data_IF_848368582692
#
_entry.id   IF_848368582692
#
_cell.length_a   1.000
_cell.length_b   1.000
_cell.length_c   1.000
_cell.angle_alpha   90.00
_cell.angle_beta   90.00
_cell.angle_gamma   90.00
#
_symmetry.space_group_name_H-M   'P 1'
#
loop_
_entity.id
_entity.type
_entity.pdbx_description
1 polymer ?
#
# COMPACT_ATOMS: atom_id res chain seq x y z
N UNK A 1 4.53 -58.90 16.69
CA UNK A 1 5.09 -57.58 16.93
C UNK A 1 4.67 -56.86 15.29
N UNK A 2 4.10 -55.69 15.39
CA UNK A 2 3.56 -55.47 14.03
C UNK A 2 4.46 -53.66 13.59
N UNK A 3 4.99 -53.97 12.60
CA UNK A 3 5.94 -52.69 12.19
C UNK A 3 4.58 -51.15 11.72
N UNK A 4 4.62 -50.40 12.29
CA UNK A 4 4.15 -49.38 12.40
C UNK A 4 3.79 -48.37 10.84
N UNK A 5 2.93 -48.95 10.53
CA UNK A 5 2.65 -48.10 8.86
C UNK A 5 3.09 -46.58 8.87
N UNK A 6 4.07 -46.35 8.29
CA UNK A 6 4.29 -45.10 8.05
C UNK A 6 3.00 -43.58 7.52
N UNK A 7 2.89 -42.69 8.52
CA UNK A 7 1.78 -41.75 7.54
C UNK A 7 2.84 -41.18 6.92
N UNK A 8 2.32 -41.04 5.58
CA UNK A 8 3.30 -40.51 4.55
C UNK A 8 1.90 -39.96 3.89
N UNK A 9 0.97 -38.63 3.99
CA UNK A 9 0.70 -37.78 2.97
C UNK A 9 1.31 -36.00 3.44
N UNK A 10 1.87 -35.45 2.98
CA UNK A 10 1.83 -34.02 2.70
C UNK A 10 2.82 -33.48 1.93
N UNK A 11 3.61 -33.48 1.46
CA UNK A 11 4.84 -32.96 0.75
C UNK A 11 4.89 -33.05 -0.95
N UNK A 12 4.10 -33.96 -1.67
CA UNK A 12 4.21 -34.01 -2.60
C UNK A 12 3.87 -33.22 -4.19
N UNK A 13 3.77 -31.85 -3.48
CA UNK A 13 3.27 -30.48 -4.51
C UNK A 13 3.95 -29.84 -4.99
N UNK A 14 5.50 -30.16 -3.97
CA UNK A 14 6.50 -29.21 -4.27
C UNK A 14 7.41 -29.30 -5.91
N UNK A 15 6.80 -30.91 -6.35
CA UNK A 15 8.09 -30.81 -7.71
C UNK A 15 7.76 -30.91 -8.56
N UNK A 16 6.42 -30.98 -9.25
CA UNK A 16 5.88 -31.02 -10.15
C UNK A 16 4.84 -30.14 -10.86
N UNK A 17 4.97 -29.04 -10.64
CA UNK A 17 4.57 -27.87 -11.82
C UNK A 17 5.05 -28.20 -13.13
N UNK A 18 4.76 -29.30 -13.83
CA UNK A 18 5.04 -29.67 -15.24
C UNK A 18 4.32 -29.43 -16.03
N UNK A 19 3.86 -27.75 -16.87
CA UNK A 19 3.29 -27.53 -17.78
C UNK A 19 2.09 -28.52 -18.95
N UNK A 20 0.86 -28.93 -17.88
CA UNK A 20 0.02 -29.19 -18.26
C UNK A 20 -0.62 -28.07 -18.80
N UNK A 21 -1.44 -27.95 -19.57
CA UNK A 21 -2.21 -26.08 -20.50
C UNK A 21 -3.34 -26.06 -19.41
N UNK A 22 -3.90 -26.83 -18.18
CA UNK A 22 -4.78 -26.32 -17.09
C UNK A 22 -4.26 -26.26 -16.13
N UNK A 23 -2.82 -25.86 -15.95
CA UNK A 23 -2.28 -24.83 -14.68
C UNK A 23 -2.52 -24.97 -13.05
N UNK A 24 -3.45 -26.03 -13.37
CA UNK A 24 -4.50 -25.43 -11.42
C UNK A 24 -4.67 -27.16 -10.69
N UNK A 25 -3.96 -27.68 -11.14
CA UNK A 25 -4.20 -29.27 -10.49
C UNK A 25 -3.95 -29.15 -9.28
N UNK A 26 -3.18 -28.60 -8.57
CA UNK A 26 -2.77 -28.43 -7.17
C UNK A 26 -3.43 -27.53 -6.08
N UNK A 27 -4.52 -27.01 -6.32
CA UNK A 27 -5.69 -26.12 -5.91
C UNK A 27 -6.55 -26.64 -5.91
N UNK A 28 -7.43 -28.45 -6.61
CA UNK A 28 -8.22 -28.71 -6.51
C UNK A 28 -8.70 -29.66 -5.60
N UNK A 29 -7.54 -30.18 -4.30
CA UNK A 29 -7.85 -30.44 -3.30
C UNK A 29 -7.94 -29.92 -2.22
N UNK A 30 -9.27 -29.53 -1.55
CA UNK A 30 -9.87 -29.00 0.05
C UNK A 30 -8.65 -29.47 0.87
N UNK A 31 -7.25 -28.69 1.37
CA UNK A 31 -6.44 -29.15 2.27
C UNK A 31 -7.13 -29.10 3.76
N UNK A 32 -7.47 -30.27 4.58
CA UNK A 32 -8.46 -30.35 6.03
C UNK A 32 -7.07 -28.78 6.72
N UNK A 33 -7.95 -28.44 7.25
CA UNK A 33 -7.51 -27.22 8.03
C UNK A 33 -6.38 -27.85 9.23
N UNK A 34 -5.41 -27.25 9.38
CA UNK A 34 -4.77 -27.50 10.56
C UNK A 34 -5.09 -27.20 11.88
N UNK A 35 -5.40 -28.41 13.16
CA UNK A 35 -6.18 -27.98 14.26
C UNK A 35 -5.14 -27.06 15.05
N UNK A 36 -3.57 -26.77 14.30
CA UNK A 36 -2.63 -25.57 14.90
C UNK A 36 -2.76 -23.85 14.67
N UNK A 37 -3.85 -23.97 13.09
CA UNK A 37 -4.18 -22.69 12.83
C UNK A 37 -5.31 -22.32 13.20
N UNK A 38 -5.39 -20.78 14.22
CA UNK A 38 -6.91 -20.20 14.36
C UNK A 38 -7.38 -19.91 13.71
N UNK A 39 -9.01 -20.32 13.63
CA UNK A 39 -10.07 -19.68 12.93
C UNK A 39 -10.20 -18.11 12.87
N UNK A 40 -9.47 -17.78 11.86
CA UNK A 40 -10.07 -16.10 11.91
C UNK A 40 -10.87 -15.86 11.27
N UNK A 41 -11.65 -16.41 10.44
CA UNK A 41 -12.81 -16.41 9.22
C UNK A 41 -13.80 -15.51 9.78
N UNK A 42 -13.85 -15.10 11.27
CA UNK A 42 -14.86 -14.72 11.73
C UNK A 42 -14.54 -13.46 11.77
N UNK A 43 -13.19 -12.76 12.02
CA UNK A 43 -12.46 -11.25 12.35
C UNK A 43 -11.48 -10.98 10.94
N UNK A 44 -11.98 -9.46 11.11
CA UNK A 44 -11.21 -8.49 10.61
C UNK A 44 -9.43 -8.43 11.01
N UNK A 45 -9.06 -8.20 10.20
CA UNK A 45 -7.23 -8.41 10.51
C UNK A 45 -6.91 -7.22 11.37
N UNK A 46 -7.62 -6.01 11.23
CA UNK A 46 -7.89 -4.32 12.17
C UNK A 46 -8.35 -4.98 13.27
N UNK A 47 -9.47 -5.79 13.26
CA UNK A 47 -9.95 -6.17 15.33
C UNK A 47 -8.49 -6.97 16.09
N UNK A 48 -7.86 -7.72 15.32
CA UNK A 48 -6.51 -8.65 16.17
C UNK A 48 -5.71 -7.84 16.44
N UNK A 49 -5.58 -7.23 15.05
CA UNK A 49 -4.26 -6.22 15.20
C UNK A 49 -4.37 -4.90 15.18
N UNK A 50 -4.42 -4.33 16.79
CA UNK A 50 -4.84 -2.91 16.96
C UNK A 50 -3.94 -1.81 16.34
N UNK A 51 -3.94 -0.61 16.69
CA UNK A 51 -3.33 0.62 15.74
C UNK A 51 -1.91 0.80 16.13
N UNK A 52 -1.61 0.66 17.60
CA UNK A 52 -0.42 0.88 18.20
C UNK A 52 0.45 -0.59 17.69
N UNK A 53 -0.12 -1.86 17.61
CA UNK A 53 0.37 -2.69 17.29
C UNK A 53 0.93 -3.29 15.37
N UNK A 54 -0.12 -1.98 14.87
CA UNK A 54 0.21 -1.90 12.96
C UNK A 54 1.40 -0.48 13.10
N UNK A 55 1.62 0.09 13.87
CA UNK A 55 2.53 1.12 13.90
C UNK A 55 3.57 0.49 14.20
N UNK A 56 4.00 -0.77 15.10
CA UNK A 56 4.88 -1.29 15.66
C UNK A 56 5.35 -2.14 14.04
N UNK A 57 4.33 -3.13 13.79
CA UNK A 57 4.76 -3.65 12.47
C UNK A 57 5.28 -2.53 11.69
N UNK A 58 5.18 -1.43 11.42
CA UNK A 58 5.77 -0.64 10.06
C UNK A 58 7.45 0.44 10.65
N UNK A 59 7.32 0.27 11.77
CA UNK A 59 8.50 1.09 12.55
C UNK A 59 9.22 0.67 13.84
N UNK A 60 8.94 -0.52 13.99
CA UNK A 60 9.58 -1.35 15.31
C UNK A 60 8.78 -1.32 16.41
N UNK A 61 8.83 -1.71 17.46
CA UNK A 61 8.40 -2.09 19.09
C UNK A 61 8.52 -0.59 19.42
N UNK A 62 9.33 0.62 19.46
CA UNK A 62 8.60 1.67 20.15
C UNK A 62 8.25 2.70 19.44
N UNK A 63 7.65 2.15 18.32
CA UNK A 63 6.52 2.99 17.74
C UNK A 63 5.27 2.60 18.07
N UNK A 64 4.53 3.57 18.36
CA UNK A 64 2.46 3.78 18.85
C UNK A 64 2.27 4.90 17.67
N UNK A 65 1.04 4.34 17.81
CA UNK A 65 -0.39 5.03 17.47
C UNK A 65 -0.51 6.25 17.83
N UNK A 66 -0.08 7.54 17.06
CA UNK A 66 -0.28 9.42 17.35
C UNK A 66 -1.39 9.45 17.36
N UNK A 67 -1.96 9.53 18.79
CA UNK A 67 -3.43 9.97 18.93
C UNK A 67 -3.28 11.26 18.72
N UNK A 68 -4.52 11.51 17.75
CA UNK A 68 -4.15 13.16 17.16
C UNK A 68 -4.60 14.39 18.72
N UNK A 69 -4.25 14.41 19.97
CA UNK A 69 -4.78 15.00 20.99
C UNK A 69 -4.88 16.17 21.29
N UNK A 70 -4.55 16.83 19.61
CA UNK A 70 -4.50 18.07 19.59
C UNK A 70 -4.99 18.80 18.21
N UNK A 71 -5.21 17.63 17.03
CA UNK A 71 -5.96 18.53 15.65
C UNK A 71 -7.32 17.65 16.16
N UNK A 72 -8.36 18.82 15.53
CA UNK A 72 -9.23 19.06 14.73
C UNK A 72 -10.28 17.84 13.81
N UNK A 73 -8.57 16.76 13.81
CA UNK A 73 -9.68 15.96 12.74
C UNK A 73 -10.34 14.93 13.52
N UNK A 74 -11.56 14.35 12.34
CA UNK A 74 -12.49 13.40 12.74
C UNK A 74 -11.94 11.86 13.26
N UNK A 75 -12.59 11.60 14.23
CA UNK A 75 -12.29 10.25 14.56
C UNK A 75 -12.14 8.92 13.36
N UNK A 76 -12.87 9.64 12.25
CA UNK A 76 -13.20 8.69 11.17
C UNK A 76 -12.08 8.10 10.25
N UNK A 77 -10.96 9.88 10.37
CA UNK A 77 -9.78 9.94 9.67
C UNK A 77 -8.68 8.62 9.81
N UNK A 78 -8.84 8.04 10.84
CA UNK A 78 -8.15 6.71 11.05
C UNK A 78 -7.67 6.08 9.95
N UNK A 79 -9.04 5.19 9.46
CA UNK A 79 -8.95 4.29 8.32
C UNK A 79 -8.43 5.03 6.69
N UNK A 80 -8.40 6.28 6.45
CA UNK A 80 -7.35 6.85 5.67
C UNK A 80 -5.92 7.44 5.63
N UNK A 81 -5.39 7.65 7.51
CA UNK A 81 -4.38 8.08 7.70
C UNK A 81 -4.49 8.30 9.05
N UNK A 82 -3.95 6.64 9.58
CA UNK A 82 -3.70 6.10 10.77
C UNK A 82 -2.01 6.87 11.21
N UNK A 83 -1.81 7.58 12.02
CA UNK A 83 -0.63 8.61 12.21
C UNK A 83 0.32 7.38 13.24
N UNK A 84 1.34 7.16 12.29
CA UNK A 84 2.31 6.17 13.42
C UNK A 84 3.46 7.08 13.67
N UNK A 85 3.98 7.05 14.84
CA UNK A 85 5.28 7.57 15.55
C UNK A 85 6.42 7.02 15.01
N UNK A 86 7.37 7.77 14.43
CA UNK A 86 8.61 7.32 13.71
C UNK A 86 9.64 8.46 14.84
N UNK A 87 10.07 7.03 15.98
CA UNK A 87 10.73 7.69 17.49
C UNK A 87 11.89 8.11 16.71
N UNK A 88 12.64 7.56 16.26
CA UNK A 88 13.79 7.85 15.18
C UNK A 88 14.01 9.87 14.83
N UNK A 89 13.01 10.22 14.18
CA UNK A 89 12.65 11.68 14.18
C UNK A 89 11.87 12.27 14.52
N UNK A 90 11.24 11.82 15.16
CA UNK A 90 9.95 12.65 16.52
C UNK A 90 8.96 13.09 15.69
N UNK A 91 8.42 12.56 14.88
CA UNK A 91 7.20 12.85 13.73
C UNK A 91 6.49 10.94 13.84
N UNK A 92 5.13 11.80 13.27
CA UNK A 92 3.92 11.26 13.34
C UNK A 92 3.83 10.87 11.29
N UNK A 93 4.12 10.16 11.13
CA UNK A 93 3.86 9.34 9.45
C UNK A 93 2.73 8.86 9.43
N UNK A 94 1.83 9.11 8.11
CA UNK A 94 0.64 9.02 7.79
C UNK A 94 0.60 7.17 7.34
N UNK A 95 -0.06 6.10 7.59
CA UNK A 95 -0.26 4.96 7.14
C UNK A 95 -1.95 4.62 6.98
N UNK A 96 -1.98 3.65 5.89
CA UNK A 96 -3.73 3.26 5.78
C UNK A 96 -3.84 1.82 7.02
N UNK A 97 -5.00 2.70 7.74
CA UNK A 97 -5.23 1.61 9.14
C UNK A 97 -5.84 0.13 8.11
N UNK A 98 -5.69 -1.19 8.52
CA UNK A 98 -6.19 -2.51 8.69
C UNK A 98 -7.23 -2.43 8.35
N UNK A 99 -7.85 -2.86 7.47
CA UNK A 99 -9.58 -3.59 7.19
C UNK A 99 -9.92 -3.98 8.38
N UNK A 100 -10.93 -3.58 9.36
CA UNK A 100 -11.61 -4.03 10.66
C UNK A 100 -11.02 -3.27 11.97
N UNK A 101 -10.07 -2.51 11.50
CA UNK A 101 -9.41 -1.13 12.69
C UNK A 101 -10.67 -0.65 13.23
N UNK A 102 -10.56 -0.31 14.31
CA UNK A 102 -12.18 0.34 15.33
C UNK A 102 -11.17 1.77 15.18
N UNK A 103 -12.85 2.55 14.47
CA UNK A 103 -12.89 3.73 14.38
C UNK A 103 -13.60 4.82 14.58
N UNK A 104 -14.26 3.59 15.65
CA UNK A 104 -15.74 4.49 16.55
C UNK A 104 -16.43 3.32 17.14
N UNK A 105 -17.39 3.81 18.31
CA UNK A 105 -18.12 3.38 18.70
C UNK A 105 -19.29 1.85 17.74
N UNK A 106 -18.49 0.50 17.77
CA UNK A 106 -19.63 -0.34 16.80
C UNK A 106 -19.40 0.30 15.21
N UNK A 107 -18.19 0.67 14.97
CA UNK A 107 -17.81 0.94 13.63
C UNK A 107 -16.02 0.34 13.50
N UNK A 108 -15.91 0.66 12.23
CA UNK A 108 -14.28 -0.16 11.63
C UNK A 108 -14.32 0.05 10.08
N UNK A 109 -12.81 0.07 10.24
CA UNK A 109 -12.23 0.38 8.69
C UNK A 109 -12.41 -0.57 7.42
N UNK A 110 -13.29 0.03 6.66
CA UNK A 110 -13.46 -1.40 5.17
C UNK A 110 -13.50 -0.41 4.52
N UNK A 111 -12.00 -0.21 3.59
CA UNK A 111 -12.22 0.24 2.16
C UNK A 111 -11.10 1.82 2.61
N UNK A 112 -11.22 1.80 3.62
CA UNK A 112 -11.05 3.19 3.92
C UNK A 112 -11.61 4.15 4.65
N UNK A 113 -12.98 3.48 4.84
CA UNK A 113 -14.13 4.13 5.23
C UNK A 113 -14.34 3.90 6.57
N UNK A 114 -14.72 4.82 7.61
CA UNK A 114 -15.66 4.17 9.06
C UNK A 114 -16.70 3.88 8.85
N UNK A 115 -17.04 2.31 9.25
CA UNK A 115 -18.12 2.34 8.79
C UNK A 115 -18.88 1.04 9.71
N UNK A 116 -20.17 1.27 10.16
CA UNK A 116 -21.01 0.53 11.34
C UNK A 116 -20.92 -0.99 10.77
N UNK A 117 -20.39 -1.96 11.74
CA UNK A 117 -20.06 -3.48 11.53
C UNK A 117 -20.53 -4.30 12.88
N UNK A 118 -21.29 -4.84 12.68
CA UNK A 118 -22.25 -5.68 13.65
C UNK A 118 -21.25 -6.63 14.77
N UNK A 119 -19.99 -6.81 14.00
CA UNK A 119 -19.22 -7.72 14.57
C UNK A 119 -17.78 -6.64 15.48
N UNK A 120 -18.21 -5.03 15.03
CA UNK A 120 -17.17 -4.03 15.85
C UNK A 120 -17.22 -4.36 16.94
N UNK A 121 -15.88 -3.73 17.55
CA UNK A 121 -16.38 -3.77 19.26
C UNK A 121 -17.27 -2.58 19.67
N UNK A 122 -18.21 -2.44 20.88
CA UNK A 122 -18.56 -1.42 21.21
C UNK A 122 -17.69 -0.96 22.62
N UNK A 123 -17.35 0.21 22.07
CA UNK A 123 -16.09 0.94 22.79
C UNK A 123 -16.32 2.59 22.79
N UNK A 124 -17.38 2.94 23.57
CA UNK A 124 -17.46 4.00 23.85
C UNK A 124 -16.59 4.32 24.47
N UNK A 125 -16.14 5.65 23.95
CA UNK A 125 -14.77 6.67 24.14
C UNK A 125 -13.30 5.84 24.18
N UNK A 126 -13.59 5.03 23.83
CA UNK A 126 -12.40 3.75 23.87
C UNK A 126 -12.01 3.79 22.74
N UNK A 127 -11.84 4.01 21.51
CA UNK A 127 -12.13 3.64 19.91
C UNK A 127 -10.61 3.48 19.46
N UNK A 128 -9.71 4.00 20.21
CA UNK A 128 -8.26 4.07 19.64
C UNK A 128 -7.42 3.02 20.92
N UNK A 129 -8.58 2.14 21.98
CA UNK A 129 -7.71 1.77 23.32
C UNK A 129 -7.30 2.67 24.18
N UNK A 130 -6.54 2.37 24.82
CA UNK A 130 -5.78 3.10 25.97
C UNK A 130 -5.40 4.37 25.99
N UNK A 131 -6.21 6.05 26.25
CA UNK A 131 -5.93 6.78 26.31
C UNK A 131 -4.32 7.19 27.09
N UNK A 132 -4.35 6.18 28.19
CA UNK A 132 -2.81 6.39 28.43
C UNK A 132 -1.90 5.56 28.59
N UNK A 133 -0.76 5.65 28.12
CA UNK A 133 0.07 4.60 27.67
C UNK A 133 0.96 3.61 28.79
N UNK A 134 0.77 2.78 28.78
CA UNK A 134 1.18 1.95 30.00
C UNK A 134 0.10 2.11 31.17
N UNK A 135 -1.32 1.19 31.03
CA UNK A 135 -2.11 1.62 31.84
C UNK A 135 -1.45 0.50 33.23
N UNK A 136 -1.48 1.33 33.87
CA UNK A 136 -0.63 0.61 35.53
C UNK A 136 -2.14 0.50 36.42
N UNK A 137 -1.79 -0.31 36.76
CA UNK A 137 -2.90 -0.79 38.37
C UNK A 137 -3.18 0.79 38.95
N UNK A 138 -3.03 1.79 39.20
CA UNK A 138 -2.65 3.11 39.78
C UNK A 138 -3.87 3.64 38.63
N UNK A 139 -3.67 3.90 37.35
CA UNK A 139 -4.48 4.39 36.37
C UNK A 139 -6.17 3.51 35.96
N UNK A 140 -6.36 2.56 36.66
CA UNK A 140 -7.35 1.55 36.48
C UNK A 140 -7.94 2.16 37.21
N UNK A 141 -7.35 2.52 39.13
CA UNK A 141 -8.33 2.35 40.04
C UNK A 141 -8.82 4.34 40.16
N UNK A 142 -8.20 4.97 39.35
CA UNK A 142 -8.25 6.61 39.64
C UNK A 142 -8.79 6.93 37.76
N UNK A 143 -8.44 6.39 37.18
CA UNK A 143 -9.03 6.61 35.58
C UNK A 143 -9.44 5.52 34.91
N UNK A 144 -10.21 4.68 35.30
CA UNK A 144 -10.67 3.35 34.88
C UNK A 144 -10.92 3.53 33.06
N UNK A 145 -11.90 4.94 32.90
CA UNK A 145 -12.36 4.81 31.44
C UNK A 145 -11.10 5.35 30.80
N UNK A 146 -9.67 5.92 31.18
CA UNK A 146 -8.82 6.00 30.21
C UNK A 146 -8.10 4.99 29.67
N UNK A 147 -8.26 3.74 30.41
CA UNK A 147 -7.42 2.48 30.22
C UNK A 147 -8.52 1.57 29.04
N UNK A 148 -9.35 1.91 28.97
CA UNK A 148 -9.97 0.77 27.53
C UNK A 148 -10.11 -0.55 27.88
N UNK A 149 -10.27 -1.33 28.69
CA UNK A 149 -10.84 -2.71 28.62
C UNK A 149 -9.59 -3.40 29.11
N UNK A 150 -7.76 -2.64 29.45
CA UNK A 150 -6.77 -3.24 30.11
C UNK A 150 -6.28 -3.26 31.53
N UNK A 151 -7.52 -2.65 31.79
CA UNK A 151 -7.60 -2.77 33.27
C UNK A 151 -8.40 -4.03 33.46
N UNK A 152 -7.80 -4.97 34.02
CA UNK A 152 -7.74 -6.45 34.60
C UNK A 152 -7.67 -6.61 35.88
N UNK A 153 -8.81 -6.39 36.83
CA UNK A 153 -8.52 -6.84 37.94
C UNK A 153 -8.90 -8.19 38.17
N UNK A 154 -8.35 -9.11 37.46
CA UNK A 154 -8.44 -10.61 37.61
C UNK A 154 -7.09 -10.95 36.51
N UNK A 155 -6.70 -11.93 37.54
CA UNK A 155 -5.40 -12.50 37.37
C UNK A 155 -4.78 -12.55 35.53
N UNK A 156 -3.40 -11.96 35.55
CA UNK A 156 -3.25 -11.79 34.07
C UNK A 156 -3.44 -13.55 32.97
N UNK A 157 -3.81 -12.27 31.95
CA UNK A 157 -4.66 -13.67 31.28
C UNK A 157 -3.59 -14.77 30.91
N UNK A 158 -3.59 -15.85 31.11
CA UNK A 158 -2.88 -16.87 30.37
C UNK A 158 -4.06 -16.68 29.37
N UNK A 159 -3.58 -17.25 27.48
CA UNK A 159 -4.09 -17.22 26.80
C UNK A 159 -5.61 -18.29 26.72
N UNK A 160 -6.27 -18.06 27.68
CA UNK A 160 -7.32 -19.09 27.48
C UNK A 160 -7.78 -19.86 26.10
N UNK A 161 -6.96 -20.39 25.61
CA UNK A 161 -7.30 -21.38 24.14
C UNK A 161 -8.72 -22.18 24.84
N UNK A 162 -9.78 -21.76 24.29
CA UNK A 162 -10.62 -22.58 24.15
C UNK A 162 -10.87 -24.59 24.16
N UNK A 163 -10.52 -24.15 25.18
CA UNK A 163 -10.54 -26.38 24.52
C UNK A 163 -11.72 -26.58 24.80
N UNK A 164 -12.47 -27.07 23.36
CA UNK A 164 -13.24 -27.69 23.15
C UNK A 164 -13.41 -28.63 23.86
N UNK A 165 -13.62 -29.69 24.83
CA UNK A 165 -13.86 -31.21 25.82
C UNK A 165 -13.67 -32.07 24.36
N UNK A 166 -12.44 -32.14 23.76
CA UNK A 166 -12.14 -33.76 22.96
C UNK A 166 -11.91 -34.54 23.81
N UNK A 167 -12.42 -35.54 24.40
CA UNK A 167 -12.12 -37.17 24.96
C UNK A 167 -10.48 -37.67 25.20
N UNK A 168 -10.56 -38.33 26.27
CA UNK A 168 -8.71 -38.48 26.31
C UNK A 168 -8.47 -39.55 25.52
N UNK A 169 -8.12 -38.93 24.73
CA UNK A 169 -6.60 -40.26 24.06
C UNK A 169 -5.84 -40.40 24.34
N UNK A 170 -5.09 -40.66 24.88
CA UNK A 170 -3.70 -41.30 25.36
C UNK A 170 -2.48 -40.41 24.64
N UNK A 171 -1.55 -39.80 25.39
CA UNK A 171 -0.21 -38.90 25.07
C UNK A 171 1.06 -39.80 24.80
N UNK A 172 1.68 -39.92 23.12
CA UNK A 172 2.97 -40.21 23.68
C UNK A 172 3.60 -39.30 22.60
N UNK A 173 4.77 -39.17 23.25
CA UNK A 173 5.54 -38.15 22.29
C UNK A 173 5.77 -36.93 21.97
N UNK A 174 6.80 -36.06 23.23
CA UNK A 174 7.24 -34.73 22.95
C UNK A 174 7.94 -34.84 21.82
N UNK A 175 7.38 -33.88 20.60
CA UNK A 175 8.56 -33.61 19.82
C UNK A 175 9.04 -31.95 19.81
N UNK A 176 10.09 -31.25 19.29
CA UNK A 176 10.27 -30.03 20.09
C UNK A 176 9.61 -28.71 19.26
N UNK A 177 9.81 -28.12 19.96
CA UNK A 177 9.71 -26.52 19.68
C UNK A 177 10.19 -26.70 18.07
N UNK A 178 9.22 -26.36 17.14
CA UNK A 178 9.70 -25.72 15.53
C UNK A 178 9.63 -24.64 16.11
N UNK A 179 10.76 -23.94 16.29
CA UNK A 179 11.72 -22.52 16.35
C UNK A 179 11.46 -22.51 14.59
N UNK A 180 10.76 -21.20 14.41
CA UNK A 180 10.91 -21.39 12.50
C UNK A 180 12.29 -21.04 12.62
N UNK A 181 12.86 -21.96 12.02
CA UNK A 181 14.23 -21.97 11.15
C UNK A 181 13.89 -20.84 10.04
N UNK A 182 15.13 -19.60 10.50
CA UNK A 182 15.05 -18.89 9.36
C UNK A 182 14.72 -19.52 7.86
N UNK A 183 13.99 -18.48 7.79
CA UNK A 183 13.68 -18.15 6.07
C UNK A 183 14.37 -18.05 5.17
N UNK A 184 14.73 -18.86 4.24
CA UNK A 184 16.27 -18.59 3.42
C UNK A 184 16.29 -17.01 3.01
N UNK A 185 17.05 -16.40 2.98
CA UNK A 185 17.25 -15.56 2.47
C UNK A 185 17.09 -15.74 1.15
N UNK A 186 16.51 -14.75 0.76
CA UNK A 186 16.12 -14.20 -1.05
C UNK A 186 18.13 -14.32 -1.14
N UNK A 187 18.70 -14.81 -2.32
CA UNK A 187 19.69 -14.59 -3.55
C UNK A 187 19.28 -13.56 -4.39
N UNK A 188 20.31 -12.47 -4.48
CA UNK A 188 20.55 -12.08 -5.58
C UNK A 188 20.23 -13.01 -7.00
N UNK A 189 19.34 -12.54 -7.55
CA UNK A 189 18.88 -13.32 -8.80
C UNK A 189 17.68 -14.68 -8.40
N UNK A 190 16.90 -14.94 -7.48
CA UNK A 190 15.69 -15.47 -7.26
C UNK A 190 15.05 -14.63 -8.10
N UNK A 191 13.79 -15.28 -8.54
CA UNK A 191 12.65 -14.71 -9.08
C UNK A 191 11.68 -14.83 -8.25
N UNK A 192 10.62 -13.48 -8.22
CA UNK A 192 9.92 -13.01 -8.01
C UNK A 192 8.61 -13.68 -7.92
N UNK A 193 8.00 -14.35 -6.91
CA UNK A 193 7.04 -15.08 -6.66
C UNK A 193 5.62 -14.50 -7.21
N UNK A 194 5.33 -13.35 -6.99
CA UNK A 194 4.56 -12.76 -7.33
C UNK A 194 4.83 -11.08 -7.77
N UNK A 195 5.50 -11.01 -8.79
CA UNK A 195 5.82 -10.08 -9.68
C UNK A 195 4.93 -8.87 -9.69
N UNK A 196 3.41 -8.35 -10.14
CA UNK A 196 2.07 -8.41 -9.79
C UNK A 196 2.49 -7.23 -8.66
N UNK A 197 2.35 -8.06 -7.49
CA UNK A 197 2.35 -6.78 -6.71
C UNK A 197 3.94 -6.40 -6.14
N UNK A 198 4.73 -6.85 -6.90
CA UNK A 198 6.15 -6.21 -6.69
C UNK A 198 6.16 -4.56 -7.64
N UNK A 199 5.25 -3.78 -7.31
CA UNK A 199 5.24 -2.19 -7.71
C UNK A 199 6.04 -1.26 -6.69
N UNK A 200 5.90 -1.09 -5.50
CA UNK A 200 5.75 -0.60 -4.50
C UNK A 200 6.75 -1.11 -3.66
N UNK A 201 8.09 -0.33 -2.80
CA UNK A 201 8.94 -0.17 -2.16
C UNK A 201 8.42 -0.88 -0.62
N UNK A 202 7.63 -0.15 -0.61
CA UNK A 202 7.06 -0.89 0.83
C UNK A 202 6.68 -2.88 0.89
N UNK A 203 6.62 -3.35 -0.30
CA UNK A 203 6.46 -4.86 -0.43
C UNK A 203 7.88 -5.49 0.56
N UNK A 204 9.13 -4.77 -0.18
CA UNK A 204 10.50 -4.96 0.41
C UNK A 204 10.73 -4.64 1.83
N UNK A 205 9.20 -4.59 2.52
CA UNK A 205 9.90 -4.33 4.25
C UNK A 205 8.25 -5.29 4.64
N UNK A 206 7.61 -5.03 3.98
CA UNK A 206 6.78 -6.57 4.77
C UNK A 206 7.00 -8.06 3.85
N UNK A 207 7.13 -7.60 3.03
CA UNK A 207 7.36 -9.19 2.45
C UNK A 207 8.03 -9.38 1.52
N UNK A 208 9.40 -9.44 1.70
CA UNK A 208 10.66 -9.60 0.67
C UNK A 208 11.11 -10.98 0.36
N UNK A 209 10.12 -12.12 0.90
CA UNK A 209 9.99 -12.81 -0.08
C UNK A 209 9.15 -12.90 -1.36
N UNK A 210 8.50 -12.42 -1.33
CA UNK A 210 7.28 -12.24 -2.60
C UNK A 210 7.64 -12.00 -3.98
N UNK A 211 9.33 -11.23 -3.52
CA UNK A 211 9.63 -10.32 -4.42
C UNK A 211 11.16 -9.84 -4.55
N UNK A 212 11.44 -11.23 -4.02
CA UNK A 212 13.03 -11.31 -4.20
C UNK A 212 14.00 -10.74 -5.17
N UNK A 213 13.70 -10.74 -6.32
CA UNK A 213 14.16 -9.64 -7.49
C UNK A 213 14.33 -8.56 -7.31
N UNK A 214 13.09 -8.21 -7.19
CA UNK A 214 12.29 -6.56 -7.13
C UNK A 214 13.10 -6.02 -6.07
N UNK A 215 13.56 -6.26 -4.92
CA UNK A 215 14.01 -6.02 -3.57
C UNK A 215 15.25 -6.16 -3.54
N UNK A 216 16.08 -7.11 -4.17
CA UNK A 216 17.70 -7.12 -4.43
C UNK A 216 18.11 -6.23 -5.19
N UNK A 217 17.06 -5.76 -6.05
CA UNK A 217 17.68 -4.50 -7.48
C UNK A 217 18.01 -3.40 -6.62
N UNK A 218 16.59 -3.41 -5.48
CA UNK A 218 16.44 -1.59 -4.92
C UNK A 218 17.48 -1.91 -3.96
N UNK A 219 18.23 -3.06 -3.10
CA UNK A 219 18.80 -2.88 -2.25
C UNK A 219 20.83 -2.63 -2.61
N UNK A 220 20.91 -3.60 -3.67
CA UNK A 220 22.13 -3.26 -4.27
C UNK A 220 22.01 -1.83 -4.83
N UNK A 221 21.58 -1.00 -5.53
CA UNK A 221 21.78 0.13 -5.92
C UNK A 221 21.69 1.06 -4.53
N UNK A 222 21.33 0.98 -3.80
CA UNK A 222 21.08 1.48 -1.72
C UNK A 222 22.26 1.07 -1.37
N UNK A 223 23.48 -0.29 -1.08
CA UNK A 223 24.03 -0.49 -0.21
C UNK A 223 25.37 0.21 -1.19
N UNK A 224 25.33 0.58 -2.56
CA UNK A 224 26.43 1.02 -3.14
C UNK A 224 26.79 2.44 -2.92
N UNK A 225 25.92 3.11 -2.47
CA UNK A 225 25.83 4.47 -1.97
C UNK A 225 26.70 5.02 -0.80
N UNK A 226 26.65 3.62 0.28
CA UNK A 226 27.64 3.89 1.61
C UNK A 226 28.47 3.32 1.96
N UNK A 227 29.18 2.58 1.72
CA UNK A 227 30.14 1.70 2.37
C UNK A 227 31.50 2.04 0.85
N UNK A 228 31.87 3.38 1.19
CA UNK A 228 33.22 3.72 0.32
C UNK A 228 34.66 3.86 1.48
N UNK A 229 35.01 2.50 1.99
CA UNK A 229 36.18 1.94 3.00
C UNK A 229 37.32 2.82 1.88
N UNK A 230 37.77 3.93 1.96
CA UNK A 230 38.78 3.89 0.94
C UNK A 230 40.40 3.52 0.60
N UNK A 231 40.68 2.32 0.19
CA UNK A 231 41.94 2.77 -0.29
C UNK A 231 42.59 3.81 -1.22
N UNK A 232 43.51 4.67 -0.88
CA UNK A 232 44.40 5.66 -1.44
C UNK A 232 44.88 4.72 -2.77
N UNK A 233 43.80 5.53 -3.99
CA UNK A 233 44.40 5.44 -5.48
C UNK A 233 44.38 7.03 -5.67
N UNK A 234 45.43 7.25 -6.38
CA UNK A 234 45.19 9.13 -6.84
C UNK A 234 44.62 9.25 -7.22
N UNK A 235 43.80 11.23 -7.41
CA UNK A 235 42.76 11.43 -7.65
C UNK A 235 43.30 11.94 -9.55
N UNK A 236 42.46 11.03 -10.41
CA UNK A 236 42.53 11.26 -11.65
C UNK A 236 40.81 12.61 -11.81
N UNK A 237 41.59 13.80 -12.72
CA UNK A 237 40.51 14.90 -12.34
C UNK A 237 38.94 14.25 -12.92
N UNK A 238 38.29 15.01 -12.56
CA UNK A 238 36.91 14.84 -12.95
C UNK A 238 36.31 14.21 -14.39
N UNK A 239 36.21 13.18 -14.87
CA UNK A 239 35.50 13.02 -16.09
C UNK A 239 34.42 14.02 -16.57
N UNK A 240 34.92 15.25 -17.37
CA UNK A 240 33.67 16.45 -17.82
C UNK A 240 32.45 15.45 -18.62
N UNK A 241 32.59 14.33 -18.91
CA UNK A 241 31.83 13.83 -19.87
C UNK A 241 31.32 12.45 -19.37
N UNK A 242 30.18 11.81 -19.91
CA UNK A 242 29.71 10.68 -19.70
C UNK A 242 29.79 9.99 -21.17
N UNK A 243 30.57 8.82 -20.49
CA UNK A 243 30.40 7.40 -21.50
C UNK A 243 29.57 6.76 -21.52
N UNK A 244 28.51 6.38 -23.30
CA UNK A 244 27.41 5.28 -23.14
C UNK A 244 28.01 4.07 -22.26
N UNK A 245 26.87 4.14 -21.27
CA UNK A 245 26.92 2.93 -20.32
C UNK A 245 27.44 3.44 -18.63
N UNK A 246 27.87 4.80 -18.61
CA UNK A 246 27.99 5.40 -17.68
C UNK A 246 26.46 5.14 -16.80
N UNK A 247 26.24 5.26 -15.10
CA UNK A 247 25.41 4.72 -14.27
C UNK A 247 25.48 6.30 -13.75
N UNK A 248 24.59 6.33 -13.65
CA UNK A 248 23.48 8.01 -12.56
C UNK A 248 24.21 7.55 -11.46
N UNK A 249 25.00 8.94 -10.68
CA UNK A 249 25.56 8.81 -9.95
C UNK A 249 24.30 9.37 -8.08
N UNK A 250 23.48 10.22 -9.18
CA UNK A 250 22.60 10.26 -7.88
C UNK A 250 20.96 10.27 -8.27
N UNK A 251 20.64 9.47 -9.02
CA UNK A 251 19.45 8.87 -9.60
C UNK A 251 18.09 9.84 -8.69
N UNK A 252 18.05 9.97 -7.54
CA UNK A 252 17.19 10.88 -7.12
C UNK A 252 16.98 12.45 -7.41
N UNK A 253 18.15 12.96 -8.12
CA UNK A 253 17.94 14.58 -8.70
C UNK A 253 17.86 13.89 -10.31
N UNK A 254 17.63 12.88 -10.62
CA UNK A 254 17.13 12.25 -12.30
C UNK A 254 15.94 12.12 -12.80
N UNK A 255 15.06 13.11 -12.11
CA UNK A 255 13.65 12.98 -12.58
C UNK A 255 13.41 14.18 -13.48
N UNK A 256 13.88 15.09 -14.05
CA UNK A 256 13.88 16.06 -14.47
C UNK A 256 14.67 16.55 -15.76
N UNK A 257 14.05 16.86 -16.94
CA UNK A 257 15.48 16.70 -18.24
C UNK A 257 16.14 17.79 -18.22
N UNK A 258 15.80 18.83 -17.39
CA UNK A 258 16.82 20.44 -17.05
C UNK A 258 18.34 19.48 -16.56
N UNK A 259 18.09 18.63 -15.69
CA UNK A 259 19.41 18.30 -15.06
C UNK A 259 20.71 17.84 -16.04
N UNK A 260 19.58 17.15 -17.54
CA UNK A 260 20.65 16.65 -18.33
C UNK A 260 21.62 17.84 -19.06
N UNK A 261 21.29 19.47 -18.75
CA UNK A 261 21.95 20.54 -19.34
C UNK A 261 22.73 21.07 -18.43
N UNK A 262 22.59 20.65 -17.00
CA UNK A 262 23.35 21.56 -16.26
C UNK A 262 24.19 20.71 -15.36
N UNK A 263 24.07 19.26 -15.01
CA UNK A 263 24.61 18.07 -14.32
C UNK A 263 24.45 17.09 -15.20
N UNK A 264 24.89 17.31 -16.60
CA UNK A 264 24.65 15.53 -16.61
C UNK A 264 25.68 14.30 -16.32
N UNK A 265 26.93 14.80 -15.84
CA UNK A 265 27.84 14.17 -15.09
C UNK A 265 27.24 13.11 -13.82
N UNK A 266 25.92 13.94 -13.11
CA UNK A 266 25.50 13.30 -11.91
C UNK A 266 24.37 12.03 -12.60
N UNK A 267 24.24 12.46 -14.09
CA UNK A 267 22.45 11.75 -14.49
C UNK A 267 22.99 11.29 -15.75
N UNK A 268 23.97 10.53 -16.05
CA UNK A 268 24.23 9.91 -17.31
C UNK A 268 23.59 9.00 -18.08
N UNK A 269 23.14 8.33 -17.21
CA UNK A 269 22.38 6.24 -17.72
C UNK A 269 20.75 7.23 -18.13
N UNK A 270 20.15 8.32 -17.54
CA UNK A 270 18.83 9.16 -17.38
C UNK A 270 18.78 10.13 -18.67
N UNK A 271 20.10 10.74 -18.50
CA UNK A 271 19.86 11.62 -20.03
C UNK A 271 20.49 10.66 -21.05
N UNK A 272 21.56 9.56 -21.01
CA UNK A 272 21.24 9.36 -22.38
C UNK A 272 20.38 8.68 -23.16
N UNK A 273 19.34 7.77 -22.41
CA UNK A 273 18.06 7.27 -22.73
C UNK A 273 17.19 8.75 -23.30
N UNK A 274 17.05 10.11 -22.53
CA UNK A 274 16.38 11.18 -22.96
C UNK A 274 16.77 11.86 -24.35
N UNK A 275 18.23 11.67 -24.82
CA UNK A 275 19.09 12.24 -25.80
C UNK A 275 18.33 11.62 -27.19
N UNK A 276 18.76 9.74 -26.88
CA UNK A 276 18.25 8.96 -28.07
C UNK A 276 17.10 9.10 -28.44
N UNK A 277 15.99 8.91 -27.37
CA UNK A 277 14.58 9.04 -27.76
C UNK A 277 14.38 10.25 -28.69
N UNK A 278 14.87 11.71 -28.25
CA UNK A 278 14.95 12.90 -28.79
C UNK A 278 15.29 12.58 -30.22
N UNK A 279 16.48 12.23 -30.56
CA UNK A 279 17.37 12.25 -31.87
C UNK A 279 16.57 10.98 -33.15
N UNK A 280 15.60 10.15 -32.49
CA UNK A 280 15.01 9.03 -33.16
C UNK A 280 13.59 9.90 -33.89
N UNK A 281 13.57 10.68 -33.03
CA UNK A 281 11.99 11.78 -33.24
C UNK A 281 12.07 13.23 -34.39
N UNK A 282 13.39 12.77 -35.26
CA UNK A 282 13.24 14.00 -36.50
C UNK A 282 12.97 13.32 -37.55
N UNK A 283 12.05 12.90 -37.81
CA UNK A 283 11.29 13.18 -39.19
C UNK A 283 10.50 13.97 -39.20
N UNK A 284 10.01 14.96 -40.13
CA UNK A 284 9.13 16.03 -39.56
C UNK A 284 7.60 15.47 -39.30
N UNK A 285 7.26 15.90 -38.26
CA UNK A 285 5.90 15.93 -37.88
C UNK A 285 5.74 17.43 -37.16
N UNK A 286 4.68 17.87 -37.62
CA UNK A 286 4.48 19.21 -37.39
C UNK A 286 3.08 19.16 -35.66
N UNK A 287 3.90 19.93 -34.62
CA UNK A 287 2.77 19.99 -33.75
C UNK A 287 2.43 18.43 -33.09
N UNK A 288 2.84 17.91 -31.84
CA UNK A 288 2.09 17.06 -30.98
C UNK A 288 0.85 17.79 -29.78
N UNK A 289 0.00 17.90 -30.30
CA UNK A 289 -1.32 17.90 -29.64
C UNK A 289 -2.63 18.01 -29.87
N UNK A 290 -3.12 17.05 -30.74
CA UNK A 290 -4.47 16.61 -30.70
C UNK A 290 -4.89 15.56 -31.22
N UNK A 291 -5.69 14.82 -30.68
CA UNK A 291 -6.28 13.51 -31.15
C UNK A 291 -6.74 13.62 -32.93
N UNK A 292 -6.31 12.46 -33.39
CA UNK A 292 -6.94 12.73 -34.65
C UNK A 292 -8.35 12.07 -34.66
N UNK A 293 -9.30 12.68 -35.09
CA UNK A 293 -10.60 12.44 -35.47
C UNK A 293 -10.85 10.88 -36.17
N UNK A 294 -11.18 9.88 -35.12
CA UNK A 294 -11.22 8.51 -35.84
C UNK A 294 -10.32 7.29 -35.22
N UNK A 295 -9.23 7.80 -34.38
CA UNK A 295 -7.87 7.17 -33.71
C UNK A 295 -9.32 6.03 -32.49
N UNK A 296 -8.95 4.75 -32.42
CA UNK A 296 -9.46 4.23 -31.63
C UNK A 296 -8.25 3.96 -29.94
N UNK A 297 -9.29 4.05 -28.97
CA UNK A 297 -8.57 4.19 -27.51
C UNK A 297 -8.08 3.18 -27.51
N UNK A 298 -6.69 3.86 -26.86
CA UNK A 298 -5.27 3.03 -26.42
C UNK A 298 -5.87 1.50 -25.43
N UNK A 299 -6.81 1.84 -24.15
CA UNK A 299 -7.37 1.44 -22.95
C UNK A 299 -8.66 1.92 -22.91
N UNK A 300 -9.34 1.49 -23.31
CA UNK A 300 -10.96 1.59 -23.55
C UNK A 300 -11.62 1.85 -22.33
N UNK A 301 -11.35 0.50 -21.53
CA UNK A 301 -11.69 0.19 -20.17
C UNK A 301 -11.18 1.48 -18.96
N UNK A 302 -10.70 1.75 -18.92
CA UNK A 302 -9.96 3.18 -17.87
C UNK A 302 -10.87 4.61 -18.65
N UNK A 303 -11.35 4.22 -19.98
CA UNK A 303 -12.27 5.54 -20.42
C UNK A 303 -13.49 5.16 -19.82
N UNK A 304 -13.81 5.58 -18.75
CA UNK A 304 -15.04 5.69 -17.97
C UNK A 304 -15.49 7.29 -17.26
N UNK A 305 -14.34 7.78 -16.88
CA UNK A 305 -14.53 9.53 -16.43
C UNK A 305 -14.12 10.05 -17.19
N UNK A 306 -15.08 11.79 -17.13
CA UNK A 306 -14.74 12.41 -17.55
C UNK A 306 -13.11 13.44 -17.18
N UNK A 307 -12.95 12.81 -15.85
CA UNK A 307 -11.66 13.79 -15.68
C UNK A 307 -10.10 12.77 -16.41
N UNK A 308 -10.24 11.81 -17.16
CA UNK A 308 -9.20 11.54 -17.93
C UNK A 308 -9.60 12.00 -18.95
N UNK A 309 -9.92 13.00 -19.77
CA UNK A 309 -10.38 13.81 -20.65
C UNK A 309 -8.99 15.25 -20.71
N UNK A 310 -9.17 15.22 -19.12
CA UNK A 310 -7.99 16.65 -18.84
C UNK A 310 -6.75 16.03 -18.23
N UNK A 311 -6.51 15.19 -17.92
CA UNK A 311 -5.06 14.36 -17.81
C UNK A 311 -4.63 13.73 -18.84
N UNK A 312 -5.02 12.78 -19.09
CA UNK A 312 -4.51 11.63 -20.37
C UNK A 312 -5.29 11.98 -21.63
N UNK A 313 -5.59 12.61 -22.27
CA UNK A 313 -6.25 12.84 -23.34
C UNK A 313 -6.00 11.78 -24.54
N UNK A 314 -4.88 11.51 -24.60
CA UNK A 314 -4.09 10.39 -25.60
C UNK A 314 -4.88 8.99 -25.84
N UNK A 315 -4.97 8.78 -24.36
CA UNK A 315 -5.70 7.41 -24.04
C UNK A 315 -6.85 7.21 -24.37
N UNK A 316 -7.61 7.96 -24.60
CA UNK A 316 -9.22 7.96 -24.56
C UNK A 316 -9.54 8.79 -25.93
N UNK A 317 -8.95 8.88 -27.09
CA UNK A 317 -9.17 9.97 -27.35
C UNK A 317 -10.63 9.95 -28.65
N UNK A 318 -11.55 8.79 -28.35
CA UNK A 318 -12.60 8.43 -29.25
C UNK A 318 -13.28 9.03 -28.43
N UNK A 319 -13.42 8.48 -27.15
CA UNK A 319 -14.24 8.51 -25.56
C UNK A 319 -13.97 10.48 -25.57
N UNK A 320 -13.02 11.27 -25.63
CA UNK A 320 -12.67 12.63 -25.11
C UNK A 320 -13.31 13.25 -26.23
N UNK A 321 -13.09 12.70 -27.73
CA UNK A 321 -13.74 13.36 -28.91
C UNK A 321 -15.38 12.99 -28.91
N UNK A 322 -15.92 12.26 -28.55
CA UNK A 322 -17.12 11.77 -28.74
C UNK A 322 -18.28 12.71 -27.00
N UNK A 323 -17.52 13.33 -26.12
CA UNK A 323 -17.89 13.82 -24.99
C UNK A 323 -17.80 15.51 -25.42
N UNK A 324 -17.23 16.24 -25.95
CA UNK A 324 -16.87 17.34 -26.38
C UNK A 324 -17.60 17.77 -27.30
N UNK A 325 -18.05 16.89 -28.32
CA UNK A 325 -19.22 17.28 -29.15
C UNK A 325 -20.20 17.07 -28.66
N UNK A 326 -20.55 16.85 -27.20
CA UNK A 326 -22.13 17.02 -26.39
C UNK A 326 -21.91 17.62 -25.64
N UNK A 327 -21.13 18.69 -25.36
CA UNK A 327 -20.65 19.93 -24.45
C UNK A 327 -21.00 21.10 -25.24
N UNK A 328 -20.63 21.65 -25.98
CA UNK A 328 -21.08 22.94 -27.18
C UNK A 328 -22.32 22.76 -27.49
N UNK A 329 -23.33 21.77 -26.89
CA UNK A 329 -25.06 22.38 -26.67
C UNK A 329 -25.14 22.92 -25.52
N UNK A 330 -24.15 24.12 -25.45
CA UNK A 330 -25.22 25.29 -24.37
C UNK A 330 -26.11 25.28 -25.32
N UNK A 331 -27.28 24.94 -24.12
CA UNK A 331 -29.03 24.95 -25.31
C UNK A 331 -29.06 26.60 -25.53
N UNK A 332 -29.50 26.46 -27.19
CA UNK A 332 -29.62 28.20 -27.30
C UNK A 332 -30.60 28.65 -26.33
N UNK A 333 -31.61 27.19 -25.70
CA UNK A 333 -32.74 27.78 -24.63
C UNK A 333 -32.18 28.45 -23.32
N UNK A 334 -30.79 27.83 -22.78
CA UNK A 334 -30.26 28.49 -21.61
C UNK A 334 -30.26 30.04 -21.73
N UNK A 335 -29.36 30.07 -22.92
CA UNK A 335 -28.63 31.80 -23.56
C UNK A 335 -30.66 32.23 -23.53
N UNK A 336 -30.88 32.05 -24.21
CA UNK A 336 -32.21 32.66 -24.30
C UNK A 336 -33.13 32.85 -23.04
N UNK A 337 -33.25 31.67 -21.60
CA UNK A 337 -33.60 32.22 -20.24
C UNK A 337 -32.64 33.52 -19.86
N UNK A 338 -31.42 33.49 -20.12
CA UNK A 338 -30.43 34.44 -19.41
C UNK A 338 -31.22 35.34 -19.52
N UNK A 339 -30.76 35.84 -21.29
CA UNK A 339 -31.40 37.42 -21.78
C UNK A 339 -32.40 37.75 -21.78
N UNK A 340 -33.70 36.88 -20.79
CA UNK A 340 -34.78 37.01 -20.60
C UNK A 340 -34.97 37.62 -19.26
N UNK A 341 -34.07 36.39 -18.50
CA UNK A 341 -33.98 37.00 -17.13
C UNK A 341 -33.25 38.60 -16.81
N UNK A 342 -32.52 39.04 -17.56
CA UNK A 342 -31.95 40.14 -17.38
C UNK A 342 -32.90 41.13 -18.06
N UNK A 343 -33.53 40.95 -19.12
CA UNK A 343 -34.93 42.19 -19.90
C UNK A 343 -35.69 41.99 -18.75
N UNK A 344 -36.39 41.10 -17.71
CA UNK A 344 -36.95 41.64 -16.94
C UNK A 344 -36.98 42.02 -15.68
N UNK A 345 -35.40 41.79 -15.72
CA UNK A 345 -35.21 42.58 -14.09
C UNK A 345 -34.98 43.83 -14.77
N UNK A 346 -34.53 44.18 -15.58
CA UNK A 346 -34.54 45.53 -16.38
C UNK A 346 -35.67 46.31 -16.23
N UNK A 347 -36.67 45.45 -16.66
CA UNK A 347 -38.40 46.04 -16.82
C UNK A 347 -38.73 46.73 -15.41
N UNK A 348 -38.49 45.41 -14.52
CA UNK A 348 -39.17 45.76 -13.11
C UNK A 348 -38.59 47.20 -12.51
N UNK A 349 -36.84 47.23 -12.70
CA UNK A 349 -36.15 48.37 -11.97
C UNK A 349 -36.14 49.63 -12.59
N UNK A 350 -36.95 49.54 -13.82
CA UNK A 350 -37.39 51.41 -14.67
C UNK A 350 -38.99 51.46 -14.36
N UNK A 351 -39.55 50.92 -14.01
CA UNK A 351 -40.82 50.98 -13.62
C UNK A 351 -41.13 51.02 -12.19
N UNK A 352 -40.40 51.13 -11.12
CA UNK A 352 -40.83 51.24 -9.75
C UNK A 352 -40.21 52.71 -9.35
N UNK A 353 -39.41 53.48 -10.17
CA UNK A 353 -39.37 54.75 -9.93
C UNK A 353 -39.84 55.81 -10.62
#
# INVERSE_FOLDING_TARGET
MAAPRALEPSWRCYSHINRNSRGYTCLVYAVEASADIPDVSDKLLGQVIKPDQQCQQFFGNDSFFCRASESRRSITEICQAMLCADVLRGLCIPHIALTGTSCGDGKVCINGQCVSDPYAPQLDGCEYGDRIIDCTKDHCLNSQVDCCGTCNYGTPFSPTYSTRRSTPKRSTTVNPLVLFTSIKDCKPGDQDLRPELCTNFSVCLIQPTQCCHYCSSYYTSATTSTTTTRPLIPSTSPKTKCEPGDLDLRPELCTNTSVCQTKSSLCCHYCSLHYNSATTSTTQLTSPNECVLGEPDLSPQLCTSRSICQTQPLMCCKYCSSRDNSASHLSLYTIWIYCFCIAFFLYIKTNVY
#
